data_IF_574224970545
#
_entry.id   IF_574224970545
#
_cell.length_a   1.000
_cell.length_b   1.000
_cell.length_c   1.000
_cell.angle_alpha   90.00
_cell.angle_beta   90.00
_cell.angle_gamma   90.00
#
_symmetry.space_group_name_H-M   'P 1'
#
loop_
_entity.id
_entity.type
_entity.pdbx_description
1 polymer ?
#
# COMPACT_ATOMS: atom_id res chain seq x y z
N UNK A 1 -8.28 12.37 3.62
CA UNK A 1 -7.10 12.15 3.85
C UNK A 1 -5.91 11.12 4.76
N UNK A 2 -5.36 10.46 4.31
CA UNK A 2 -4.31 9.08 4.86
C UNK A 2 -3.95 9.67 6.35
N UNK A 3 -3.85 8.99 6.96
CA UNK A 3 -3.43 9.07 8.51
C UNK A 3 -1.87 9.36 8.93
N UNK A 4 -1.29 9.87 9.35
CA UNK A 4 0.14 9.51 10.05
C UNK A 4 0.89 7.84 9.68
N UNK A 5 0.22 7.73 10.34
CA UNK A 5 0.39 5.55 10.67
C UNK A 5 0.42 5.40 9.21
N UNK A 6 -0.75 5.93 8.48
CA UNK A 6 -1.23 5.37 7.16
C UNK A 6 0.24 5.41 6.40
N UNK A 7 0.90 6.79 6.33
CA UNK A 7 1.54 7.80 5.59
C UNK A 7 3.10 6.39 5.82
N UNK A 8 3.29 6.50 6.69
CA UNK A 8 4.56 6.01 7.28
C UNK A 8 4.64 4.42 7.09
N UNK A 9 3.57 3.83 7.49
CA UNK A 9 3.08 2.19 6.76
C UNK A 9 3.39 1.73 5.28
N UNK A 10 2.66 3.01 4.10
CA UNK A 10 3.02 2.93 2.92
C UNK A 10 3.74 3.16 2.75
N UNK A 11 4.86 4.23 3.05
CA UNK A 11 6.55 4.50 2.61
C UNK A 11 6.73 3.46 2.48
N UNK A 12 7.11 2.74 4.20
CA UNK A 12 7.84 1.08 4.63
C UNK A 12 7.23 0.09 3.47
N UNK A 13 6.22 -0.17 3.51
CA UNK A 13 5.69 -0.77 2.31
C UNK A 13 6.15 -0.72 0.63
N UNK A 14 6.08 0.72 0.33
CA UNK A 14 6.66 0.54 -0.98
C UNK A 14 8.39 0.60 -0.84
N UNK A 15 9.03 1.10 0.06
CA UNK A 15 10.68 0.29 -0.10
C UNK A 15 11.02 -1.01 0.06
N UNK A 16 10.03 -2.04 0.96
CA UNK A 16 9.97 -3.48 0.67
C UNK A 16 9.85 -3.57 -0.46
N UNK A 17 8.61 -3.18 -1.43
CA UNK A 17 8.15 -3.95 -2.72
C UNK A 17 9.22 -3.46 -3.61
N UNK A 18 9.69 -2.16 -3.84
CA UNK A 18 10.76 -1.56 -4.87
C UNK A 18 12.37 -2.40 -4.26
N UNK A 19 12.60 -2.93 -3.81
CA UNK A 19 13.95 -3.40 -2.97
C UNK A 19 13.64 -4.97 -3.58
N UNK A 20 12.70 -5.55 -3.51
CA UNK A 20 12.53 -6.76 -4.21
C UNK A 20 12.30 -6.37 -6.12
N UNK A 21 12.70 -5.42 -6.41
CA UNK A 21 12.59 -4.64 -8.27
C UNK A 21 11.08 -5.55 -8.38
N UNK A 22 10.30 -5.08 -7.65
CA UNK A 22 9.13 -5.30 -8.05
C UNK A 22 8.13 -3.80 -8.19
N UNK A 23 7.61 -3.55 -9.67
CA UNK A 23 6.92 -2.39 -10.25
C UNK A 23 5.82 -1.97 -9.33
N UNK A 24 5.19 -0.76 -8.76
CA UNK A 24 4.54 -0.42 -8.38
C UNK A 24 3.60 0.13 -9.18
N UNK A 25 2.20 -0.56 -9.36
CA UNK A 25 1.51 -0.09 -10.88
C UNK A 25 0.39 0.53 -9.99
N UNK A 26 -0.02 0.20 -8.91
CA UNK A 26 -1.17 1.43 -8.31
C UNK A 26 -0.66 1.83 -6.77
N UNK A 27 -1.04 3.17 -6.36
CA UNK A 27 -0.58 3.52 -4.90
C UNK A 27 -1.92 4.89 -4.82
N UNK A 28 -2.76 4.59 -4.47
CA UNK A 28 -4.00 5.38 -4.60
C UNK A 28 -4.76 5.42 -2.95
N UNK A 29 -5.24 6.03 -2.42
CA UNK A 29 -6.08 6.40 -1.02
C UNK A 29 -7.55 6.68 -1.53
N UNK A 30 -8.20 5.78 -0.96
CA UNK A 30 -9.59 5.32 -1.28
C UNK A 30 -10.38 5.83 0.08
N UNK A 31 -10.97 7.21 -0.26
CA UNK A 31 -11.55 8.25 0.65
C UNK A 31 -12.08 7.75 1.43
N UNK A 32 -13.50 6.94 0.79
CA UNK A 32 -15.03 6.31 1.20
C UNK A 32 -14.58 5.01 1.79
N UNK A 33 -13.63 4.54 1.96
CA UNK A 33 -13.46 3.12 2.86
C UNK A 33 -12.15 3.81 3.63
N UNK A 34 -11.21 5.24 3.47
CA UNK A 34 -10.43 5.16 4.55
C UNK A 34 -8.83 4.18 4.38
N UNK A 35 -8.80 4.14 3.12
CA UNK A 35 -7.95 3.23 2.54
C UNK A 35 -6.88 3.32 1.89
N UNK A 36 -5.36 3.07 2.53
CA UNK A 36 -4.34 3.26 1.40
C UNK A 36 -4.45 1.41 0.02
N UNK A 37 -4.49 2.21 -0.98
CA UNK A 37 -4.24 0.46 -1.94
C UNK A 37 -2.81 0.38 -2.74
N UNK A 38 -2.01 -0.36 -2.35
CA UNK A 38 -0.75 -0.42 -2.95
C UNK A 38 -1.16 -1.67 -4.08
N UNK A 39 -0.95 -1.91 -5.71
CA UNK A 39 -1.15 -3.25 -5.79
C UNK A 39 0.56 -2.93 -6.46
N UNK A 40 1.11 -4.32 -6.90
CA UNK A 40 3.07 -4.37 -6.96
C UNK A 40 2.80 -5.49 -8.14
N UNK A 41 3.78 -5.48 -8.50
CA UNK A 41 4.42 -6.95 -9.35
C UNK A 41 4.06 -6.89 -10.59
N UNK A 42 4.65 -8.05 -11.49
CA UNK A 42 4.42 -7.73 -12.69
C UNK A 42 2.85 -7.98 -13.29
N UNK A 43 2.41 -9.06 -12.80
CA UNK A 43 1.07 -9.27 -12.87
C UNK A 43 0.04 -9.12 -11.37
N UNK A 44 0.43 -8.06 -11.02
CA UNK A 44 -0.81 -7.92 -9.76
C UNK A 44 -0.77 -8.66 -8.70
N UNK A 45 0.59 -8.93 -8.45
CA UNK A 45 0.57 -10.93 -7.92
C UNK A 45 0.30 -9.92 -6.19
N UNK A 46 0.45 -8.50 -5.54
CA UNK A 46 0.61 -8.26 -4.29
C UNK A 46 -0.38 -7.32 -4.56
N UNK A 47 -1.19 -7.46 -3.67
CA UNK A 47 -2.57 -6.75 -2.96
C UNK A 47 -2.17 -6.11 -1.66
N UNK A 48 -1.95 -4.97 -1.20
CA UNK A 48 -1.92 -4.08 0.38
C UNK A 48 -3.06 -3.50 0.29
N UNK A 49 -4.21 -3.62 1.63
CA UNK A 49 -4.33 -2.74 2.11
C UNK A 49 -4.08 -2.00 2.93
N UNK A 50 -3.96 -0.47 3.66
CA UNK A 50 -3.78 -0.38 4.67
C UNK A 50 -4.41 0.46 5.46
N UNK A 51 -5.48 -0.01 6.76
CA UNK A 51 -6.39 0.36 7.25
C UNK A 51 -6.41 1.97 8.29
N UNK A 52 -6.99 2.38 8.87
CA UNK A 52 -6.76 4.25 9.16
C UNK A 52 -5.64 3.48 10.63
N UNK A 53 -5.86 2.83 11.60
CA UNK A 53 -5.10 2.51 12.08
C UNK A 53 -3.80 2.23 11.57
N UNK A 54 -3.26 2.32 10.42
CA UNK A 54 -2.33 1.87 10.04
C UNK A 54 -2.01 0.11 10.34
N UNK A 55 -2.63 -0.45 10.66
CA UNK A 55 -2.95 -1.92 9.99
C UNK A 55 -2.81 -2.29 8.51
N UNK A 56 -2.12 -3.37 8.20
CA UNK A 56 -2.22 -3.41 6.48
C UNK A 56 -2.49 -5.62 6.62
N UNK A 57 -3.65 -5.62 5.89
CA UNK A 57 -3.43 -6.87 4.78
C UNK A 57 -2.81 -7.14 3.56
N UNK A 58 -2.14 -8.12 3.86
CA UNK A 58 -1.95 -8.52 1.84
C UNK A 58 -2.95 -9.38 1.55
N UNK A 59 -3.39 -9.34 0.67
CA UNK A 59 -4.84 -9.67 -0.56
C UNK A 59 -4.05 -10.44 -1.69
#
# INVERSE_FOLDING_TARGET
MPTAQQAIKAAILCQYITRSLLPITIFRYYRVAKIIYIEAGYNQEITIRIHENGEFIYV
#
